data_IF_306478690758
#
_entry.id   IF_306478690758
#
_cell.length_a   1.000
_cell.length_b   1.000
_cell.length_c   1.000
_cell.angle_alpha   90.00
_cell.angle_beta   90.00
_cell.angle_gamma   90.00
#
_symmetry.space_group_name_H-M   'P 1'
#
loop_
_entity.id
_entity.type
_entity.pdbx_description
1 polymer ?
#
# COMPACT_ATOMS: atom_id res chain seq x y z
N UNK A 1 5.47 -11.42 2.41
CA UNK A 1 4.82 -10.50 3.26
C UNK A 1 3.92 -10.51 4.50
N UNK A 2 3.87 -9.54 5.53
CA UNK A 2 3.44 -9.78 6.85
C UNK A 2 1.81 -9.63 7.04
N UNK A 3 0.74 -10.75 7.17
CA UNK A 3 -0.02 -11.06 7.56
C UNK A 3 -0.36 -10.73 8.69
N UNK A 4 -2.01 -9.85 9.24
CA UNK A 4 -2.72 -9.89 10.47
C UNK A 4 -3.86 -10.85 10.17
N UNK A 5 -4.96 -11.43 10.85
CA UNK A 5 -5.90 -11.56 10.46
C UNK A 5 -6.93 -11.09 12.06
N UNK A 6 -7.83 -10.36 11.81
CA UNK A 6 -9.09 -9.86 13.39
C UNK A 6 -10.42 -10.60 12.67
N UNK A 7 -10.80 -12.05 13.47
CA UNK A 7 -12.01 -12.89 13.38
C UNK A 7 -12.48 -12.98 14.35
N UNK A 8 -13.42 -12.88 15.16
CA UNK A 8 -14.24 -13.38 16.60
C UNK A 8 -14.54 -14.32 16.51
N UNK A 9 -14.73 -15.37 15.06
CA UNK A 9 -15.19 -16.51 15.41
C UNK A 9 -13.77 -17.52 15.01
N UNK A 10 -13.27 -18.14 16.38
CA UNK A 10 -12.61 -19.21 16.34
C UNK A 10 -12.21 -20.31 14.94
N UNK A 11 -13.08 -21.03 14.18
CA UNK A 11 -13.25 -21.92 13.55
C UNK A 11 -12.65 -21.25 12.21
N UNK A 12 -13.23 -20.03 12.21
CA UNK A 12 -13.44 -19.21 10.52
C UNK A 12 -12.13 -18.60 10.57
N UNK A 13 -11.25 -18.03 11.99
CA UNK A 13 -9.92 -17.63 11.67
C UNK A 13 -8.82 -18.84 11.76
N UNK A 14 -9.13 -20.29 11.84
CA UNK A 14 -8.51 -21.57 12.15
C UNK A 14 -8.31 -21.74 10.60
N UNK A 15 -9.15 -21.55 9.91
CA UNK A 15 -9.74 -21.96 8.34
C UNK A 15 -8.63 -21.41 7.78
N UNK A 16 -8.93 -20.35 8.11
CA UNK A 16 -7.99 -18.72 7.13
C UNK A 16 -6.43 -19.11 6.94
N UNK A 17 -6.08 -18.70 8.46
CA UNK A 17 -4.46 -19.97 9.26
C UNK A 17 -4.35 -20.78 8.34
N UNK A 18 -4.97 -21.97 8.15
CA UNK A 18 -4.94 -23.50 7.15
C UNK A 18 -4.33 -23.25 6.21
N UNK A 19 -5.54 -22.11 4.95
CA UNK A 19 -5.05 -21.76 4.04
C UNK A 19 -3.57 -21.31 3.82
N UNK A 20 -3.55 -19.51 4.86
CA UNK A 20 -1.72 -19.05 4.67
C UNK A 20 -0.78 -20.06 4.99
N UNK A 21 -1.50 -20.71 5.52
CA UNK A 21 0.01 -21.22 6.31
C UNK A 21 0.58 -22.24 4.98
N UNK A 22 -0.54 -22.75 4.13
CA UNK A 22 -0.31 -23.75 3.01
C UNK A 22 1.05 -22.51 1.67
N UNK A 23 1.03 -21.30 2.33
CA UNK A 23 1.80 -20.67 1.07
C UNK A 23 2.79 -19.96 1.94
N UNK A 24 3.17 -20.02 3.10
CA UNK A 24 4.51 -20.02 4.15
C UNK A 24 5.39 -19.23 3.67
N UNK A 25 5.95 -19.59 2.22
CA UNK A 25 7.11 -19.19 1.70
C UNK A 25 7.19 -17.55 1.18
N UNK A 26 5.75 -17.19 1.22
CA UNK A 26 5.75 -16.09 0.46
C UNK A 26 4.42 -15.11 1.62
N UNK A 27 3.88 -15.91 2.58
CA UNK A 27 3.50 -15.14 3.51
C UNK A 27 3.78 -15.41 4.97
N UNK A 28 3.75 -14.42 6.07
CA UNK A 28 3.96 -14.87 7.37
C UNK A 28 2.77 -14.04 7.98
N UNK A 29 2.02 -14.99 9.00
CA UNK A 29 0.90 -14.67 10.02
C UNK A 29 1.67 -14.28 11.10
N UNK A 30 1.43 -12.70 11.46
CA UNK A 30 2.28 -11.63 12.52
C UNK A 30 1.42 -11.88 13.66
N UNK A 31 0.34 -11.79 13.39
CA UNK A 31 -0.74 -11.89 14.57
C UNK A 31 -2.28 -12.56 14.14
N UNK A 32 -3.12 -12.85 15.31
CA UNK A 32 -4.40 -13.20 15.64
C UNK A 32 -5.36 -12.25 16.52
N UNK A 33 -6.41 -11.85 16.07
CA UNK A 33 -7.12 -10.69 17.09
C UNK A 33 -8.44 -11.71 16.73
N UNK A 34 -8.95 -11.51 18.36
CA UNK A 34 -10.56 -12.17 18.17
C UNK A 34 -11.60 -11.40 18.16
N UNK A 35 -11.01 -9.53 18.76
CA UNK A 35 -11.72 -8.93 18.80
C UNK A 35 -10.99 -7.75 17.78
N UNK A 36 -11.88 -5.96 17.58
CA UNK A 36 -11.93 -5.39 16.87
C UNK A 36 -10.42 -4.78 17.72
N UNK A 37 -10.91 -4.17 18.81
CA UNK A 37 -9.91 -3.64 19.75
C UNK A 37 -8.41 -4.31 19.99
N UNK A 38 -8.35 -5.77 20.06
CA UNK A 38 -7.27 -6.33 20.35
C UNK A 38 -6.58 -6.45 18.62
N UNK A 39 -7.33 -6.23 18.22
CA UNK A 39 -6.47 -5.91 16.52
C UNK A 39 -5.77 -4.40 16.43
N UNK A 40 -6.73 -3.70 16.65
CA UNK A 40 -6.08 -2.45 16.28
C UNK A 40 -4.71 -2.36 17.09
N UNK A 41 -4.72 -2.51 18.30
CA UNK A 41 -3.47 -2.81 19.23
C UNK A 41 -2.18 -3.31 18.25
N UNK A 42 -2.81 -4.85 17.97
CA UNK A 42 -1.79 -5.42 17.48
C UNK A 42 -1.38 -5.18 16.07
N UNK A 43 -2.54 -4.20 15.36
CA UNK A 43 -2.29 -3.59 13.74
C UNK A 43 -0.87 -2.58 14.28
N UNK A 44 -1.54 -1.81 15.28
CA UNK A 44 -0.67 -0.76 15.27
C UNK A 44 1.21 -0.73 15.82
N UNK A 45 1.36 -1.84 16.58
CA UNK A 45 2.64 -2.51 16.79
C UNK A 45 3.25 -3.39 15.94
N UNK A 46 2.47 -4.35 14.92
CA UNK A 46 2.93 -5.23 14.20
C UNK A 46 3.51 -4.65 12.45
N UNK A 47 2.56 -3.70 12.39
CA UNK A 47 2.69 -2.56 11.41
C UNK A 47 2.73 -3.36 9.53
N UNK A 48 1.50 -4.81 9.76
CA UNK A 48 1.29 -5.55 8.93
C UNK A 48 0.82 -4.77 7.49
N UNK A 49 1.71 -5.83 6.61
CA UNK A 49 1.11 -5.24 4.91
C UNK A 49 0.10 -5.37 4.84
N UNK A 50 -0.73 -6.51 5.18
CA UNK A 50 -2.14 -6.84 4.44
C UNK A 50 -3.12 -7.74 5.88
N UNK A 51 -4.10 -6.91 6.04
CA UNK A 51 -4.75 -7.07 7.21
C UNK A 51 -6.31 -7.97 6.79
N UNK A 52 -6.66 -9.15 7.08
CA UNK A 52 -8.29 -9.46 6.76
C UNK A 52 -8.73 -9.60 8.34
N UNK A 53 -10.39 -8.73 7.92
CA UNK A 53 -10.47 -8.06 8.98
C UNK A 53 -12.48 -8.54 8.70
N UNK A 54 -13.20 -9.35 9.88
CA UNK A 54 -14.59 -9.17 9.60
C UNK A 54 -15.07 -8.24 10.07
N UNK A 55 -15.94 -8.26 9.80
CA UNK A 55 -17.03 -6.70 10.05
C UNK A 55 -17.97 -7.01 11.20
N UNK A 56 -18.26 -8.03 11.94
CA UNK A 56 -19.32 -8.81 12.79
C UNK A 56 -18.32 -8.86 14.10
N UNK A 57 -17.65 -7.94 14.68
CA UNK A 57 -16.83 -8.61 16.07
C UNK A 57 -17.17 -7.93 17.04
N UNK A 58 -17.00 -8.07 17.80
CA UNK A 58 -17.28 -7.48 19.36
C UNK A 58 -16.05 -5.97 19.78
N UNK A 59 -16.93 -5.47 20.59
CA UNK A 59 -15.96 -3.96 20.82
C UNK A 59 -16.02 -2.55 19.96
N UNK A 60 -15.47 -3.74 18.84
CA UNK A 60 -15.33 -2.39 17.55
C UNK A 60 -15.47 -3.35 16.41
N UNK A 61 -16.41 -3.06 15.71
CA UNK A 61 -16.75 -3.40 14.35
C UNK A 61 -15.65 -3.24 13.13
N UNK A 62 -15.37 -4.47 12.48
CA UNK A 62 -14.51 -4.14 11.35
C UNK A 62 -14.37 -3.36 10.58
N UNK A 63 -15.53 -1.90 9.92
CA UNK A 63 -15.75 -0.58 9.30
C UNK A 63 -14.54 0.36 9.96
N UNK A 64 -15.28 0.03 11.38
CA UNK A 64 -14.48 1.52 12.50
C UNK A 64 -13.05 0.60 12.45
N UNK A 65 -12.82 -0.30 12.71
CA UNK A 65 -11.53 -0.63 12.67
C UNK A 65 -10.49 -0.33 11.31
N UNK A 66 -11.09 -0.54 10.35
CA UNK A 66 -10.52 -0.46 8.87
C UNK A 66 -10.57 1.44 9.16
N UNK A 67 -11.14 2.36 9.64
CA UNK A 67 -11.11 3.22 9.19
C UNK A 67 -9.56 4.54 10.00
N UNK A 68 -9.43 3.48 11.45
CA UNK A 68 -8.48 3.42 11.81
C UNK A 68 -7.19 3.24 11.48
N UNK A 69 -7.37 2.19 11.07
CA UNK A 69 -6.35 1.28 10.73
C UNK A 69 -6.01 2.05 8.95
N UNK A 70 -6.47 2.81 7.95
CA UNK A 70 -6.24 3.78 7.33
C UNK A 70 -5.70 4.96 7.70
N UNK A 71 -6.28 5.44 8.24
CA UNK A 71 -5.99 6.63 8.89
C UNK A 71 -4.64 6.90 9.40
N UNK A 72 -4.04 5.77 10.58
CA UNK A 72 -2.46 5.78 11.17
C UNK A 72 -1.86 4.87 10.30
N UNK A 73 -2.11 3.66 9.27
CA UNK A 73 -0.87 2.63 8.25
C UNK A 73 -1.73 2.79 6.94
N UNK A 74 -1.39 4.08 6.18
CA UNK A 74 -2.59 4.33 5.17
C UNK A 74 -1.99 2.98 3.77
N UNK A 75 -0.67 2.60 4.18
CA UNK A 75 0.19 2.02 3.10
C UNK A 75 -1.08 0.40 3.48
N UNK A 76 -1.12 0.09 4.88
CA UNK A 76 -1.31 -1.28 5.03
C UNK A 76 -3.24 -1.60 3.86
N UNK A 77 -3.06 -3.21 3.42
CA UNK A 77 -3.85 -3.12 2.64
C UNK A 77 -4.89 -3.88 3.62
N UNK A 78 -6.36 -3.68 3.08
CA UNK A 78 -7.52 -4.26 4.39
C UNK A 78 -7.99 -5.40 3.24
N UNK A 79 -8.05 -6.39 3.72
CA UNK A 79 -9.23 -6.36 3.01
C UNK A 79 -10.39 -7.45 4.04
N UNK A 80 -11.65 -7.06 3.56
CA UNK A 80 -12.58 -7.54 4.79
C UNK A 80 -13.63 -8.56 4.14
N UNK A 81 -13.32 -8.92 5.38
CA UNK A 81 -14.64 -10.68 5.42
C UNK A 81 -16.27 -10.26 6.36
N UNK A 82 -17.31 -10.93 5.33
CA UNK A 82 -18.62 -10.56 5.24
C UNK A 82 -19.29 -11.88 5.47
N UNK A 83 -20.08 -11.80 6.37
CA UNK A 83 -21.15 -12.60 6.00
C UNK A 83 -22.49 -12.88 5.85
N UNK A 84 -22.62 -11.60 5.05
CA UNK A 84 -23.97 -11.06 4.55
C UNK A 84 -23.74 -9.99 3.56
N UNK A 85 -24.47 -10.45 2.26
CA UNK A 85 -24.40 -9.68 1.10
C UNK A 85 -25.17 -8.38 1.55
N UNK A 86 -25.02 -7.31 2.27
CA UNK A 86 -25.24 -6.28 2.49
C UNK A 86 -24.38 -5.09 1.92
N UNK A 87 -25.49 -4.82 0.77
CA UNK A 87 -24.87 -3.43 0.08
C UNK A 87 -24.49 -2.32 0.75
N UNK A 88 -25.15 -1.92 1.78
CA UNK A 88 -24.51 -0.90 2.51
C UNK A 88 -22.84 -1.23 3.36
N UNK A 89 -22.19 -2.23 3.51
CA UNK A 89 -20.89 -2.65 4.18
C UNK A 89 -19.86 -2.35 2.96
N UNK A 90 -20.47 -3.17 1.82
CA UNK A 90 -19.83 -2.89 0.30
C UNK A 90 -19.45 -1.19 0.37
N UNK A 91 -20.54 -0.56 0.22
CA UNK A 91 -20.43 0.80 -0.34
C UNK A 91 -19.79 1.84 0.98
N UNK A 92 -19.65 1.07 2.13
CA UNK A 92 -18.82 2.22 3.07
C UNK A 92 -17.63 1.66 2.95
N UNK A 93 -17.14 0.35 2.76
CA UNK A 93 -15.82 -0.46 2.37
C UNK A 93 -15.09 0.10 1.37
N UNK A 94 -15.89 0.60 0.25
CA UNK A 94 -15.61 1.50 -1.32
C UNK A 94 -15.13 2.99 -0.57
N UNK A 95 -15.90 3.70 0.30
CA UNK A 95 -15.73 4.72 0.87
C UNK A 95 -14.12 4.66 1.89
N UNK A 96 -13.53 3.96 2.62
CA UNK A 96 -12.34 3.59 3.28
C UNK A 96 -11.50 3.20 2.73
N UNK A 97 -11.54 2.92 1.35
CA UNK A 97 -10.59 2.18 0.29
C UNK A 97 -10.12 0.97 0.86
N UNK A 98 -10.96 0.24 0.95
CA UNK A 98 -10.30 -0.94 1.42
C UNK A 98 -9.89 -1.61 0.28
N UNK A 99 -8.85 -2.60 -0.11
CA UNK A 99 -8.32 -3.26 -1.34
C UNK A 99 -9.33 -4.63 -1.45
N UNK A 100 -10.27 -5.19 -0.85
CA UNK A 100 -11.03 -6.06 -1.62
C UNK A 100 -12.27 -6.27 -0.33
N UNK A 101 -12.88 -7.24 -0.82
CA UNK A 101 -14.42 -7.29 -0.04
C UNK A 101 -14.94 -8.60 -0.32
N UNK A 102 -14.46 -9.90 0.68
CA UNK A 102 -14.91 -11.38 1.07
C UNK A 102 -15.86 -11.91 0.97
N UNK A 103 -17.19 -12.10 0.10
CA UNK A 103 -18.24 -12.98 1.47
C UNK A 103 -17.81 -14.32 2.05
N UNK A 104 -18.35 -14.42 3.07
CA UNK A 104 -18.44 -15.76 3.95
C UNK A 104 -19.15 -16.64 3.40
N UNK A 105 -18.88 -17.71 3.21
CA UNK A 105 -17.63 -18.57 3.59
C UNK A 105 -16.47 -18.40 2.48
N UNK A 106 -15.58 -18.36 3.13
CA UNK A 106 -14.29 -17.58 1.87
C UNK A 106 -13.72 -18.99 1.34
N UNK A 107 -13.96 -19.27 -0.07
CA UNK A 107 -13.07 -19.92 -0.33
C UNK A 107 -11.63 -19.49 -0.57
N UNK A 108 -10.73 -20.72 -0.26
CA UNK A 108 -9.30 -20.73 -0.67
C UNK A 108 -9.25 -19.95 -1.74
N UNK A 109 -9.49 -20.14 -2.90
CA UNK A 109 -8.96 -19.37 -4.37
C UNK A 109 -9.51 -18.21 -4.18
N UNK A 110 -10.82 -17.52 -3.51
CA UNK A 110 -10.94 -16.11 -3.27
C UNK A 110 -9.73 -15.45 -2.37
N UNK A 111 -9.66 -16.15 -1.51
CA UNK A 111 -8.40 -16.08 -0.26
C UNK A 111 -7.19 -15.80 -0.89
N UNK A 112 -6.50 -16.55 -1.60
CA UNK A 112 -5.56 -16.49 -2.37
C UNK A 112 -5.51 -15.30 -3.72
N UNK A 113 -6.78 -15.31 -4.71
CA UNK A 113 -6.97 -14.00 -5.62
C UNK A 113 -6.99 -12.98 -4.92
N UNK A 114 -7.38 -12.63 -4.00
CA UNK A 114 -7.57 -11.17 -2.97
C UNK A 114 -5.98 -10.86 -2.27
N UNK A 115 -5.47 -11.90 -1.69
CA UNK A 115 -3.89 -12.00 -1.39
C UNK A 115 -2.84 -11.79 -2.42
N UNK A 116 -2.93 -12.19 -3.74
CA UNK A 116 -2.23 -11.59 -5.04
C UNK A 116 -2.26 -10.08 -5.49
N UNK A 117 -3.38 -9.68 -5.62
CA UNK A 117 -3.97 -8.41 -5.94
C UNK A 117 -3.20 -7.73 -4.81
N UNK A 118 -3.57 -7.62 -3.52
CA UNK A 118 -2.67 -6.90 -2.68
C UNK A 118 -1.17 -6.59 -2.64
N UNK A 119 -0.60 -8.00 -2.86
CA UNK A 119 1.07 -8.30 -3.07
C UNK A 119 1.39 -7.37 -4.74
N UNK A 120 0.18 -7.13 -6.05
CA UNK A 120 0.55 -6.79 -6.63
C UNK A 120 0.47 -5.21 -6.31
N UNK A 121 -0.42 -4.70 -5.73
CA UNK A 121 -0.45 -3.13 -5.57
C UNK A 121 0.85 -2.24 -4.28
N UNK A 122 1.14 -3.66 -3.46
CA UNK A 122 2.13 -3.25 -2.45
C UNK A 122 3.20 -3.15 -3.34
N UNK A 123 3.84 -3.88 -4.58
CA UNK A 123 5.11 -4.05 -5.67
C UNK A 123 5.05 -2.79 -5.87
N UNK A 124 3.47 -2.68 -6.85
CA UNK A 124 3.80 -1.57 -7.28
C UNK A 124 3.97 -0.38 -6.57
N UNK A 125 3.07 0.04 -5.39
CA UNK A 125 3.68 1.01 -5.13
C UNK A 125 5.23 1.56 -4.31
N UNK A 126 5.84 0.41 -3.79
CA UNK A 126 7.21 0.29 -3.41
C UNK A 126 7.75 0.35 -4.69
N UNK A 127 7.39 0.26 -5.86
CA UNK A 127 8.62 0.13 -7.04
C UNK A 127 8.19 2.26 -7.40
N UNK A 128 6.94 2.16 -7.25
CA UNK A 128 6.80 3.79 -7.69
C UNK A 128 7.53 4.51 -6.35
N UNK A 129 7.58 4.32 -5.04
CA UNK A 129 8.29 5.14 -4.10
C UNK A 129 10.21 5.21 -4.64
N UNK A 130 10.07 4.01 -4.78
CA UNK A 130 11.49 3.78 -4.75
C UNK A 130 12.16 4.67 -6.51
N UNK A 131 11.00 4.55 -6.99
CA UNK A 131 11.51 5.35 -8.42
C UNK A 131 11.62 6.91 -8.09
N UNK A 132 10.48 7.50 -7.11
CA UNK A 132 10.98 9.20 -6.58
C UNK A 132 11.76 9.12 -5.84
N UNK A 133 12.38 8.08 -5.26
CA UNK A 133 13.04 8.56 -4.45
C UNK A 133 14.62 8.72 -5.08
N UNK A 134 14.58 7.88 -6.08
CA UNK A 134 15.80 7.82 -7.12
C UNK A 134 16.02 9.13 -7.96
N UNK A 135 14.67 9.79 -8.40
CA UNK A 135 14.48 11.25 -9.03
C UNK A 135 15.15 12.07 -7.79
N UNK A 136 14.66 12.31 -7.24
CA UNK A 136 14.66 13.29 -5.81
C UNK A 136 16.41 13.28 -5.54
N UNK A 137 16.75 12.23 -5.39
CA UNK A 137 18.56 11.98 -4.98
C UNK A 137 19.08 12.07 -6.45
N UNK A 138 18.81 12.71 -7.29
CA UNK A 138 19.44 13.09 -8.68
C UNK A 138 19.25 14.71 -8.93
N UNK A 139 17.86 15.19 -8.26
CA UNK A 139 17.60 16.38 -8.17
C UNK A 139 19.05 17.18 -7.18
N UNK A 140 18.68 16.76 -6.07
CA UNK A 140 19.40 17.17 -5.07
C UNK A 140 21.20 17.31 -5.51
N UNK A 141 21.65 16.03 -5.88
CA UNK A 141 22.68 16.21 -6.61
C UNK A 141 23.02 17.12 -7.93
N UNK A 142 22.07 17.31 -8.46
CA UNK A 142 21.79 18.64 -9.98
C UNK A 142 22.10 19.82 -9.31
N UNK A 143 21.18 19.94 -7.97
CA UNK A 143 21.04 21.72 -7.40
C UNK A 143 22.16 21.87 -7.14
N UNK A 144 23.33 20.76 -6.43
CA UNK A 144 24.38 21.00 -5.91
C UNK A 144 25.71 21.48 -7.00
N UNK A 145 25.06 20.57 -7.86
CA UNK A 145 25.96 20.90 -8.91
C UNK A 145 26.02 22.34 -9.52
N UNK A 146 24.77 22.32 -9.73
CA UNK A 146 24.45 23.88 -10.44
C UNK A 146 24.63 25.04 -9.51
N UNK A 147 24.92 25.07 -7.95
CA UNK A 147 24.78 25.73 -7.22
C UNK A 147 26.78 26.10 -7.16
N UNK A 148 27.23 25.05 -7.44
CA UNK A 148 29.21 24.96 -7.57
C UNK A 148 29.16 25.59 -8.92
N UNK A 149 28.38 25.50 -10.22
CA UNK A 149 29.15 25.67 -11.17
C UNK A 149 28.36 27.33 -11.63
N UNK A 150 29.15 28.15 -12.60
CA UNK A 150 28.66 29.27 -12.53
C UNK A 150 28.11 28.96 -14.35
N UNK A 151 26.90 28.54 -14.42
CA UNK A 151 26.22 28.26 -15.57
C UNK A 151 25.13 28.98 -15.85
N UNK A 152 25.33 30.12 -16.50
CA UNK A 152 24.80 31.45 -16.74
C UNK A 152 23.55 31.26 -17.97
N UNK A 153 23.06 29.85 -18.42
CA UNK A 153 22.39 29.01 -19.62
C UNK A 153 21.67 28.59 -18.87
N UNK A 154 21.25 27.88 -17.62
CA UNK A 154 20.08 27.39 -17.15
C UNK A 154 19.04 27.79 -16.70
N UNK A 155 18.10 27.72 -17.33
CA UNK A 155 16.78 28.62 -16.90
C UNK A 155 16.36 27.47 -15.90
N UNK A 156 16.35 27.63 -14.52
CA UNK A 156 16.23 27.20 -13.54
C UNK A 156 14.41 27.19 -13.01
N UNK A 157 13.88 27.60 -13.89
CA UNK A 157 12.49 28.02 -13.56
C UNK A 157 11.88 27.29 -14.17
N UNK A 158 12.28 27.11 -15.64
CA UNK A 158 11.67 25.97 -16.46
C UNK A 158 11.61 24.41 -15.94
N UNK A 159 13.04 24.13 -15.30
CA UNK A 159 13.17 22.98 -14.36
C UNK A 159 11.94 22.68 -13.19
N UNK A 160 12.23 23.71 -12.23
CA UNK A 160 11.02 23.84 -11.49
C UNK A 160 9.82 23.98 -11.50
N UNK A 161 9.50 24.53 -12.73
CA UNK A 161 7.85 24.51 -13.16
C UNK A 161 7.58 22.86 -14.36
N UNK A 162 8.26 22.25 -14.75
CA UNK A 162 8.35 21.02 -14.88
C UNK A 162 8.32 19.71 -13.93
N UNK A 163 9.17 19.82 -13.05
CA UNK A 163 8.89 19.54 -11.80
C UNK A 163 7.96 19.73 -11.07
N UNK A 164 7.53 20.46 -10.88
CA UNK A 164 5.74 20.82 -10.34
C UNK A 164 4.47 20.30 -11.13
N UNK A 165 4.93 20.28 -12.45
CA UNK A 165 3.99 19.93 -13.03
C UNK A 165 3.49 18.38 -13.79
N UNK A 166 4.45 17.69 -14.38
CA UNK A 166 4.98 16.48 -14.96
C UNK A 166 4.41 15.18 -13.95
N UNK A 167 4.17 14.60 -14.65
CA UNK A 167 3.96 12.71 -14.24
C UNK A 167 5.76 12.44 -14.08
N UNK A 168 5.90 11.24 -13.69
CA UNK A 168 7.41 10.69 -13.36
C UNK A 168 7.54 10.18 -15.00
N UNK A 169 6.71 9.74 -15.43
CA UNK A 169 6.48 9.06 -17.01
C UNK A 169 7.23 10.78 -17.97
N UNK A 170 6.24 11.48 -17.71
CA UNK A 170 6.38 12.72 -18.96
C UNK A 170 7.66 13.75 -18.44
N UNK A 171 8.80 13.51 -17.29
CA UNK A 171 9.32 13.55 -16.83
C UNK A 171 10.87 13.42 -17.47
N UNK A 172 10.66 12.22 -17.59
CA UNK A 172 12.01 10.98 -17.71
C UNK A 172 12.69 11.44 -19.02
N UNK A 173 11.73 11.63 -20.27
CA UNK A 173 12.11 11.40 -21.34
C UNK A 173 13.34 13.10 -21.57
N UNK A 174 12.58 14.05 -20.97
CA UNK A 174 13.30 15.13 -20.79
C UNK A 174 14.68 15.32 -19.90
N UNK A 175 14.44 14.59 -18.68
CA UNK A 175 15.90 14.86 -18.49
C UNK A 175 16.68 13.74 -19.24
N UNK A 176 16.32 12.74 -19.74
CA UNK A 176 17.89 12.04 -20.47
C UNK A 176 17.46 13.19 -21.38
N UNK A 177 17.28 13.95 -22.43
CA UNK A 177 17.52 14.29 -23.57
C UNK A 177 18.19 15.90 -23.06
N UNK A 178 18.13 16.28 -22.09
CA UNK A 178 18.96 17.89 -21.00
C UNK A 178 19.83 17.42 -20.85
N UNK A 179 19.88 16.04 -20.14
CA UNK A 179 21.41 15.27 -19.38
C UNK A 179 22.71 15.49 -20.82
N UNK A 180 21.91 14.78 -22.05
CA UNK A 180 22.40 14.19 -23.22
C UNK A 180 23.23 15.79 -23.82
N UNK A 181 22.05 16.94 -24.12
CA UNK A 181 22.18 17.77 -24.86
C UNK A 181 23.94 18.53 -23.80
N UNK A 182 23.78 18.58 -22.67
CA UNK A 182 24.84 19.04 -21.52
C UNK A 182 25.72 18.31 -22.12
N UNK A 183 26.04 17.08 -21.91
CA UNK A 183 27.44 16.30 -22.36
C UNK A 183 27.81 16.53 -22.87
N UNK A 184 27.32 16.93 -24.74
CA UNK A 184 27.88 17.16 -25.56
C UNK A 184 28.86 18.51 -25.99
N UNK A 185 28.55 19.57 -25.13
CA UNK A 185 29.27 20.25 -24.48
C UNK A 185 30.53 20.45 -23.90
N UNK A 186 30.77 19.06 -23.54
CA UNK A 186 31.54 19.29 -22.83
C UNK A 186 32.73 18.58 -23.70
#
# INVERSE_FOLDING_TARGET
>A
MRILIAEDEQRTRQGLVRVLQSLRDEYEIVAQASNGKAALEMILEQKPDVVFIDIKMPFMDGLELSRLVKKALPRTRIIVLSGYNEFEYAKEAIKIGISDYLLKPVSSAGLIDALKKAADEIREEREKSKLLERYFVSYEKYTEFLDKTDYSGVDRKLINDFLKLGSVEECSPFVEEYFAAIGEHN
#
